data_IF_188449966799
#
_entry.id   IF_188449966799
#
_cell.length_a   1.000
_cell.length_b   1.000
_cell.length_c   1.000
_cell.angle_alpha   90.00
_cell.angle_beta   90.00
_cell.angle_gamma   90.00
#
_symmetry.space_group_name_H-M   'P 1'
#
loop_
_entity.id
_entity.type
_entity.pdbx_description
1 polymer ?
#
# COMPACT_ATOMS: atom_id res chain seq x y z
N UNK A 1 -15.82 -3.85 38.81
CA UNK A 1 -14.67 -3.90 38.03
C UNK A 1 -14.71 -3.59 36.49
N UNK A 2 -13.96 -2.41 36.88
CA UNK A 2 -14.03 -1.47 35.64
C UNK A 2 -12.81 -2.04 34.91
N UNK A 3 -12.81 -2.95 33.41
CA UNK A 3 -12.17 -3.39 32.76
C UNK A 3 -12.23 -2.02 31.79
N UNK A 4 -10.90 -1.30 31.91
CA UNK A 4 -10.52 -0.36 31.15
C UNK A 4 -9.95 -1.03 29.58
N UNK A 5 -10.51 -0.79 28.66
CA UNK A 5 -10.05 -1.13 27.52
C UNK A 5 -9.63 -0.07 27.19
N UNK A 6 -7.55 -0.60 27.29
CA UNK A 6 -6.64 0.06 26.56
C UNK A 6 -6.50 0.20 25.28
N UNK A 7 -6.85 1.18 24.71
CA UNK A 7 -7.01 1.89 23.60
C UNK A 7 -7.48 0.85 22.36
N UNK A 8 -8.98 1.43 22.06
CA UNK A 8 -9.64 1.05 20.64
C UNK A 8 -8.95 0.59 19.45
N UNK A 9 -8.94 -0.50 18.82
CA UNK A 9 -8.00 -0.70 17.38
C UNK A 9 -8.13 0.24 16.89
N UNK A 10 -7.13 0.71 16.43
CA UNK A 10 -7.00 1.98 15.61
C UNK A 10 -7.80 1.26 14.01
N UNK A 11 -9.03 1.63 13.70
CA UNK A 11 -9.47 1.16 12.30
C UNK A 11 -8.89 1.90 11.19
N UNK A 12 -8.66 1.40 10.14
CA UNK A 12 -8.83 1.88 8.75
C UNK A 12 -10.09 2.52 8.58
N UNK A 13 -9.85 3.71 7.63
CA UNK A 13 -11.26 4.39 6.80
C UNK A 13 -12.38 3.21 6.65
N UNK A 14 -13.14 3.74 6.29
CA UNK A 14 -14.24 2.41 5.74
C UNK A 14 -14.14 2.53 4.28
N UNK A 15 -13.08 2.85 3.44
CA UNK A 15 -12.62 2.57 2.09
C UNK A 15 -12.18 1.10 2.10
N UNK A 16 -11.54 0.77 3.62
CA UNK A 16 -10.75 -0.39 3.62
C UNK A 16 -11.67 -1.72 4.39
N UNK A 17 -11.26 -3.02 4.31
CA UNK A 17 -11.91 -4.27 5.24
C UNK A 17 -10.96 -3.54 6.30
N UNK A 18 -11.17 -4.22 7.49
CA UNK A 18 -10.66 -4.05 9.01
C UNK A 18 -9.77 -4.21 9.13
N UNK A 19 -8.87 -5.59 7.95
CA UNK A 19 -7.95 -6.46 7.91
C UNK A 19 -7.67 -6.63 6.53
N UNK A 20 -6.97 -6.20 5.92
CA UNK A 20 -6.60 -6.34 4.19
C UNK A 20 -5.38 -7.10 4.18
N UNK A 21 -5.10 -7.63 3.05
CA UNK A 21 -4.06 -7.92 2.06
C UNK A 21 -4.40 -7.68 0.69
N UNK A 22 -3.88 -6.53 0.27
CA UNK A 22 -4.11 -5.41 -0.62
C UNK A 22 -2.76 -5.76 -2.04
N UNK A 23 -3.35 -6.03 -2.91
CA UNK A 23 -2.48 -6.19 -4.37
C UNK A 23 -2.95 -5.36 -4.92
N UNK A 24 -1.45 -4.01 -5.33
CA UNK A 24 -1.83 -2.95 -6.08
C UNK A 24 -0.65 -3.56 -7.56
N UNK A 25 -1.70 -3.62 -8.56
CA UNK A 25 -1.41 -4.26 -9.70
C UNK A 25 -1.44 -3.35 -11.00
N UNK A 26 -0.38 -3.64 -11.80
CA UNK A 26 0.00 -2.50 -13.60
C UNK A 26 1.25 -2.63 -13.54
N UNK A 27 1.87 -1.88 -14.93
CA UNK A 27 2.62 -1.93 -15.47
C UNK A 27 3.58 -0.64 -15.03
N UNK A 28 4.98 -0.21 -15.46
CA UNK A 28 5.99 0.26 -14.90
C UNK A 28 5.53 1.81 -15.28
N UNK A 29 5.47 2.60 -14.38
CA UNK A 29 4.92 4.15 -14.46
C UNK A 29 3.59 4.28 -14.61
N UNK A 30 2.64 3.47 -14.23
CA UNK A 30 1.19 3.71 -14.11
C UNK A 30 0.72 4.09 -12.99
N UNK A 31 1.85 4.36 -11.79
CA UNK A 31 1.68 5.51 -10.36
C UNK A 31 1.28 4.55 -9.48
N UNK A 32 1.73 3.39 -9.22
CA UNK A 32 1.53 2.12 -8.21
C UNK A 32 2.19 2.71 -6.96
N UNK A 33 3.77 3.11 -6.79
CA UNK A 33 4.24 3.63 -5.84
C UNK A 33 3.45 5.19 -5.47
N UNK A 34 3.06 6.19 -6.34
CA UNK A 34 2.61 6.97 -5.96
C UNK A 34 1.40 7.15 -4.97
N UNK A 35 0.27 6.03 -5.74
CA UNK A 35 -0.80 5.58 -5.04
C UNK A 35 -0.38 4.81 -3.11
N UNK A 36 0.76 4.31 -3.31
CA UNK A 36 1.32 3.55 -2.08
C UNK A 36 1.26 4.67 -1.40
N UNK A 37 2.82 5.53 -1.53
CA UNK A 37 2.37 7.17 -0.68
C UNK A 37 1.67 7.31 -0.25
N UNK A 38 0.82 7.98 -1.23
CA UNK A 38 -0.73 8.58 -0.66
C UNK A 38 -1.41 7.35 0.74
N UNK A 39 -1.54 5.87 0.27
CA UNK A 39 -2.24 5.27 1.10
C UNK A 39 -1.44 5.36 2.61
N UNK A 40 0.04 5.21 2.33
CA UNK A 40 0.89 5.42 3.93
C UNK A 40 0.40 6.52 4.48
N UNK A 41 0.65 7.62 4.09
CA UNK A 41 1.43 9.00 4.41
C UNK A 41 -0.38 9.83 4.31
N UNK A 42 -1.48 9.60 3.41
CA UNK A 42 -2.31 10.35 3.85
C UNK A 42 -2.93 10.44 5.03
N UNK A 43 -3.98 11.17 6.23
CA UNK A 43 -4.02 11.09 7.23
C UNK A 43 -5.46 10.23 7.10
N UNK A 44 -5.79 9.32 8.05
CA UNK A 44 -6.87 8.50 8.12
C UNK A 44 -7.00 7.74 7.04
N UNK A 45 -6.64 7.58 6.00
CA UNK A 45 -6.70 6.40 5.06
C UNK A 45 -6.61 5.04 5.27
N UNK A 46 -4.69 4.00 5.71
CA UNK A 46 -4.52 3.16 6.33
C UNK A 46 -3.96 3.71 8.08
N UNK A 47 -4.10 3.29 9.15
CA UNK A 47 -3.47 3.50 10.30
C UNK A 47 -2.82 1.81 10.47
N UNK A 48 -1.57 2.17 11.34
CA UNK A 48 -0.68 1.43 11.34
C UNK A 48 0.31 1.67 12.32
N UNK A 49 0.64 1.14 13.48
CA UNK A 49 2.06 1.82 14.16
C UNK A 49 3.01 1.21 14.40
N UNK A 50 3.40 0.44 13.45
CA UNK A 50 4.89 0.33 12.86
C UNK A 50 4.55 -0.19 11.09
N UNK A 51 5.63 0.42 10.11
CA UNK A 51 5.18 -0.16 8.68
C UNK A 51 6.76 -0.81 8.55
N UNK A 52 6.87 -1.68 7.98
CA UNK A 52 7.74 -2.69 7.18
C UNK A 52 7.85 -2.41 6.04
N UNK A 53 8.75 -2.14 5.35
CA UNK A 53 8.99 -1.93 3.50
C UNK A 53 9.86 -3.20 3.12
N UNK A 54 9.42 -3.93 2.34
CA UNK A 54 10.50 -4.75 1.60
C UNK A 54 10.57 -3.96 -0.05
N UNK A 55 11.72 -3.95 -0.73
CA UNK A 55 11.84 -3.27 -1.65
C UNK A 55 13.44 -3.70 -2.27
N UNK A 56 13.76 -3.94 -3.20
CA UNK A 56 14.94 -4.57 -4.16
C UNK A 56 15.54 -2.83 -4.09
N UNK A 57 14.63 -1.88 -4.71
CA UNK A 57 14.84 -0.87 -5.17
C UNK A 57 14.55 0.28 -4.20
N UNK A 58 14.91 0.34 -2.51
CA UNK A 58 14.81 1.69 -1.80
C UNK A 58 15.73 2.85 -2.38
N UNK A 59 16.82 2.54 -3.50
CA UNK A 59 17.24 3.89 -3.78
C UNK A 59 16.47 4.70 -4.76
N UNK A 60 15.09 4.39 -5.15
CA UNK A 60 14.00 5.72 -5.85
C UNK A 60 13.45 6.23 -4.48
N UNK A 61 13.89 7.84 -4.99
CA UNK A 61 13.42 8.95 -4.51
C UNK A 61 12.07 8.80 -3.25
N UNK A 62 11.21 7.83 -3.79
CA UNK A 62 10.29 8.00 -2.76
C UNK A 62 10.15 7.25 -1.59
N UNK A 63 11.66 6.04 -1.61
CA UNK A 63 11.76 5.35 -0.41
C UNK A 63 12.63 6.43 0.26
N UNK A 64 13.43 6.80 -0.40
CA UNK A 64 14.75 7.60 0.42
C UNK A 64 14.04 8.82 0.70
N UNK A 65 12.81 9.48 0.75
CA UNK A 65 12.06 10.28 1.76
C UNK A 65 11.36 9.68 2.68
N UNK A 66 10.58 8.72 2.63
CA UNK A 66 9.88 8.00 3.40
C UNK A 66 10.72 7.65 4.64
N UNK A 67 12.10 6.96 4.29
CA UNK A 67 13.03 6.33 4.98
C UNK A 67 13.30 7.78 5.49
N UNK A 68 13.79 8.79 5.18
CA UNK A 68 14.69 9.93 6.04
C UNK A 68 13.79 10.72 6.72
N UNK A 69 12.38 10.51 6.57
CA UNK A 69 10.88 11.13 6.89
C UNK A 69 11.17 10.29 8.41
N UNK A 70 11.18 8.78 8.48
CA UNK A 70 10.87 8.06 9.84
C UNK A 70 12.09 8.02 11.04
N UNK A 71 13.02 7.91 9.86
CA UNK A 71 14.69 7.89 10.88
C UNK A 71 14.42 9.18 11.60
N UNK A 72 14.12 10.41 11.01
CA UNK A 72 13.93 11.65 11.71
C UNK A 72 12.28 11.58 12.64
N UNK A 73 11.49 10.93 12.59
CA UNK A 73 10.88 10.87 13.60
C UNK A 73 9.56 11.95 13.45
N UNK A 74 9.34 12.21 11.83
CA UNK A 74 8.72 13.16 11.13
C UNK A 74 6.99 12.58 11.19
N UNK A 75 5.94 12.75 11.64
CA UNK A 75 4.56 12.51 11.12
C UNK A 75 4.16 11.99 9.24
N UNK A 76 3.11 11.33 9.28
CA UNK A 76 2.92 11.15 7.78
C UNK A 76 2.58 12.59 7.02
N UNK A 77 2.36 13.82 7.63
CA UNK A 77 1.30 14.70 7.23
C UNK A 77 3.31 15.56 6.88
N UNK A 78 4.22 15.81 7.31
CA UNK A 78 5.56 16.16 7.27
C UNK A 78 6.29 15.15 6.13
N UNK A 79 6.12 14.15 6.29
CA UNK A 79 6.61 12.85 5.39
C UNK A 79 5.93 13.19 4.12
N UNK A 80 4.80 13.34 4.01
CA UNK A 80 3.85 13.95 2.90
C UNK A 80 4.21 15.24 2.38
N UNK A 81 4.43 16.02 2.77
CA UNK A 81 5.09 17.44 2.62
C UNK A 81 6.22 17.51 2.23
N UNK A 82 7.25 16.66 2.59
CA UNK A 82 8.77 16.53 2.23
C UNK A 82 8.55 15.88 0.76
N UNK A 83 7.66 15.04 0.37
CA UNK A 83 7.77 13.91 -0.90
C UNK A 83 7.15 14.88 -1.97
N UNK A 84 6.44 16.23 -1.50
CA UNK A 84 6.01 16.43 -2.76
C UNK A 84 6.72 17.97 -2.72
N UNK A 85 6.64 18.11 -1.87
CA UNK A 85 8.08 19.85 -1.75
C UNK A 85 9.74 19.45 -2.65
N UNK A 86 9.90 18.38 -2.94
CA UNK A 86 11.41 18.04 -3.47
C UNK A 86 11.72 18.78 -4.90
N UNK A 87 10.23 18.32 -5.67
CA UNK A 87 10.54 19.58 -7.23
C UNK A 87 10.37 20.68 -6.84
N UNK A 88 9.73 21.54 -5.36
CA UNK A 88 9.18 22.69 -5.48
C UNK A 88 11.26 23.46 -5.04
N UNK A 89 11.22 22.76 -4.02
CA UNK A 89 12.75 23.50 -3.32
C UNK A 89 13.68 23.33 -4.43
N UNK A 90 14.02 22.19 -5.52
CA UNK A 90 14.72 22.86 -6.50
C UNK A 90 14.32 23.88 -6.68
N UNK A 91 13.04 24.11 -7.25
CA UNK A 91 12.89 25.29 -8.47
C UNK A 91 12.87 26.77 -7.62
N UNK A 92 13.01 26.74 -6.23
CA UNK A 92 12.86 28.19 -5.91
C UNK A 92 14.38 27.97 -4.94
N UNK A 93 15.14 27.27 -4.99
CA UNK A 93 16.37 27.40 -3.89
C UNK A 93 17.66 28.27 -4.75
N UNK A 94 18.02 29.13 -4.32
CA UNK A 94 19.07 30.08 -4.83
C UNK A 94 20.54 30.01 -3.73
N UNK A 95 21.07 28.50 -4.36
CA UNK A 95 22.22 27.90 -3.49
C UNK A 95 22.39 26.78 -4.04
N UNK A 96 22.79 26.04 -2.82
CA UNK A 96 23.29 24.49 -3.31
C UNK A 96 21.83 24.05 -2.40
N UNK A 97 21.02 23.06 -3.08
CA UNK A 97 19.88 22.24 -3.20
C UNK A 97 20.23 22.09 -1.62
N UNK A 98 19.49 21.36 -0.21
CA UNK A 98 19.68 20.94 0.49
C UNK A 98 19.18 19.26 0.10
N UNK A 99 19.90 18.74 1.18
CA UNK A 99 19.48 17.36 1.11
C UNK A 99 18.08 16.86 1.59
N UNK A 100 17.61 16.00 1.21
CA UNK A 100 16.72 15.43 1.63
C UNK A 100 16.34 14.87 3.74
N UNK A 101 17.48 14.36 3.53
CA UNK A 101 17.95 14.84 5.22
C UNK A 101 17.97 15.85 5.84
N UNK A 102 18.69 17.06 5.13
CA UNK A 102 18.63 18.19 6.19
C UNK A 102 17.27 18.85 6.04
N UNK A 103 16.49 18.87 4.84
CA UNK A 103 15.36 19.31 4.66
C UNK A 103 14.26 18.29 6.38
N UNK A 104 14.55 16.83 6.55
CA UNK A 104 13.70 16.18 7.12
C UNK A 104 14.17 16.77 8.27
N UNK A 105 15.59 16.85 8.80
CA UNK A 105 16.17 17.65 10.34
C UNK A 105 15.31 18.74 10.18
N UNK A 106 15.08 19.66 9.81
CA UNK A 106 14.49 21.38 9.82
C UNK A 106 12.99 21.00 9.91
N UNK A 107 12.53 20.05 9.28
CA UNK A 107 11.14 19.46 9.69
C UNK A 107 10.78 18.58 11.03
N UNK A 108 11.44 18.04 11.41
CA UNK A 108 11.71 17.65 12.93
C UNK A 108 11.80 18.50 13.93
N UNK A 109 12.10 19.38 13.72
CA UNK A 109 12.41 20.75 14.40
C UNK A 109 11.68 21.25 14.96
N UNK A 110 10.79 21.34 14.18
CA UNK A 110 9.54 22.49 13.78
C UNK A 110 8.29 21.68 13.94
N UNK A 111 8.39 20.21 14.21
CA UNK A 111 7.21 19.33 14.91
C UNK A 111 6.93 19.46 16.00
N UNK A 112 6.20 19.65 16.95
CA UNK A 112 5.74 19.65 18.50
C UNK A 112 5.75 18.34 18.96
N UNK A 113 5.52 17.45 18.61
CA UNK A 113 5.64 15.80 19.31
C UNK A 113 6.18 14.72 17.78
N UNK A 114 7.05 13.95 18.27
CA UNK A 114 7.96 13.13 17.93
C UNK A 114 6.55 12.21 17.14
N UNK A 115 6.97 11.31 15.82
CA UNK A 115 5.83 10.44 15.40
C UNK A 115 6.06 9.10 16.35
N UNK A 116 4.90 8.53 17.09
CA UNK A 116 4.67 7.45 17.31
C UNK A 116 5.26 5.94 16.42
N UNK A 117 5.02 6.31 14.92
CA UNK A 117 5.02 5.43 14.15
C UNK A 117 6.30 4.77 13.81
N UNK A 118 6.87 3.96 14.21
CA UNK A 118 7.96 3.03 13.33
C UNK A 118 8.15 2.73 11.78
N UNK A 119 8.91 2.83 11.58
CA UNK A 119 9.43 2.35 9.99
C UNK A 119 10.08 0.91 9.89
N UNK A 120 10.89 0.32 9.24
CA UNK A 120 11.85 -0.57 8.81
C UNK A 120 11.71 -1.24 7.44
N UNK A 121 13.09 -0.69 6.85
CA UNK A 121 13.21 -1.27 5.15
C UNK A 121 14.29 -2.23 4.98
N UNK A 122 14.21 -3.23 4.12
CA UNK A 122 14.41 -4.20 3.67
C UNK A 122 14.88 -4.36 2.05
N UNK A 123 16.19 -4.48 1.82
CA UNK A 123 17.15 -5.16 0.53
C UNK A 123 16.46 -6.81 0.40
N UNK A 124 16.76 -7.25 1.38
CA UNK A 124 16.92 -8.84 1.81
C UNK A 124 15.68 -9.43 2.50
N UNK A 125 15.08 -10.26 1.44
CA UNK A 125 13.68 -11.23 2.25
C UNK A 125 14.72 -11.91 3.77
N UNK A 126 15.68 -12.37 3.98
CA UNK A 126 16.41 -12.80 5.31
C UNK A 126 16.30 -11.62 6.03
N UNK A 127 16.04 -10.36 5.74
CA UNK A 127 15.86 -9.65 7.18
C UNK A 127 15.00 -9.65 7.82
N UNK A 128 13.89 -9.64 6.90
CA UNK A 128 11.96 -9.32 7.37
C UNK A 128 11.40 -10.24 8.31
N UNK A 129 11.09 -9.53 9.23
CA UNK A 129 10.55 -10.81 10.36
C UNK A 129 9.62 -11.65 9.88
N UNK A 130 10.03 -13.00 10.81
CA UNK A 130 8.75 -13.94 10.41
C UNK A 130 7.71 -13.11 11.16
N UNK A 131 6.38 -14.02 10.60
CA UNK A 131 5.27 -13.90 11.35
C UNK A 131 5.13 -14.14 12.61
N UNK A 132 6.05 -14.69 13.53
CA UNK A 132 5.90 -15.56 14.90
C UNK A 132 6.83 -14.74 16.07
N UNK A 133 7.38 -13.38 15.22
CA UNK A 133 8.76 -12.31 15.50
C UNK A 133 7.90 -11.51 15.65
N UNK A 134 6.48 -11.26 15.29
CA UNK A 134 5.95 -9.86 14.78
C UNK A 134 5.28 -9.89 16.57
N UNK A 135 5.37 -8.61 16.92
CA UNK A 135 4.41 -8.43 18.22
C UNK A 135 3.08 -8.31 17.87
N UNK A 136 1.87 -8.78 18.93
CA UNK A 136 1.31 -9.10 18.79
C UNK A 136 -0.21 -8.19 19.29
N UNK A 137 0.54 -6.96 20.16
CA UNK A 137 -0.43 -5.99 20.88
C UNK A 137 -0.05 -4.59 19.86
N UNK A 138 0.49 -4.65 18.60
CA UNK A 138 0.70 -3.62 17.22
C UNK A 138 0.09 -3.73 16.45
N UNK A 139 -0.26 -2.22 15.55
CA UNK A 139 -1.01 -2.91 14.20
C UNK A 139 0.28 -2.47 13.56
N UNK A 140 0.45 -3.54 12.58
CA UNK A 140 1.80 -3.48 11.27
C UNK A 140 1.01 -3.37 10.15
N UNK A 141 1.75 -2.99 9.17
CA UNK A 141 1.65 -3.09 8.05
C UNK A 141 3.34 -3.39 7.26
N UNK A 142 2.84 -4.21 6.33
CA UNK A 142 4.25 -4.47 5.96
C UNK A 142 3.34 -4.58 4.07
N UNK A 143 4.82 -4.05 3.42
CA UNK A 143 5.15 -4.08 2.17
C UNK A 143 5.92 -4.12 0.90
N UNK A 144 5.25 -5.05 0.50
CA UNK A 144 6.49 -5.67 -0.84
C UNK A 144 6.32 -5.16 -2.12
N UNK A 145 7.45 -4.63 -2.33
CA UNK A 145 7.00 -3.99 -3.93
C UNK A 145 8.22 -4.13 -4.74
N UNK A 146 7.93 -4.88 -6.36
CA UNK A 146 8.65 -5.78 -7.46
C UNK A 146 9.48 -6.82 -6.53
N UNK A 147 8.51 -7.88 -6.02
CA UNK A 147 10.09 -8.91 -5.48
C UNK A 147 9.34 -10.10 -6.26
N UNK A 148 8.69 -9.67 -7.45
CA UNK A 148 8.54 -10.88 -8.21
C UNK A 148 9.93 -11.57 -8.95
N UNK A 149 11.11 -10.75 -9.02
CA UNK A 149 12.03 -11.67 -9.34
C UNK A 149 12.75 -12.36 -8.50
N UNK A 150 12.39 -12.60 -7.13
CA UNK A 150 12.88 -13.23 -6.24
C UNK A 150 11.99 -14.90 -6.79
N UNK A 151 13.05 -16.23 -6.96
CA UNK A 151 12.62 -17.23 -7.00
C UNK A 151 11.75 -18.01 -5.90
N UNK A 152 12.19 -17.60 -4.53
CA UNK A 152 11.06 -17.61 -3.60
C UNK A 152 10.16 -16.76 -3.29
N UNK A 153 9.12 -16.85 -3.03
CA UNK A 153 8.59 -15.78 -1.88
C UNK A 153 7.96 -15.81 -0.76
N UNK A 154 8.27 -16.63 -0.12
CA UNK A 154 8.17 -17.36 1.03
C UNK A 154 7.23 -16.55 2.17
N UNK A 155 8.48 -15.65 2.64
CA UNK A 155 7.81 -14.46 3.33
C UNK A 155 6.50 -13.72 3.14
N UNK A 156 6.21 -13.13 1.60
CA UNK A 156 5.46 -12.40 1.30
C UNK A 156 4.34 -13.82 1.46
N UNK A 157 4.23 -14.40 0.92
CA UNK A 157 3.07 -15.99 0.84
C UNK A 157 2.56 -16.29 2.82
N UNK A 158 3.55 -16.24 3.21
CA UNK A 158 3.55 -16.21 4.75
C UNK A 158 2.77 -14.94 4.85
N UNK A 159 3.04 -13.83 5.11
CA UNK A 159 2.12 -12.42 5.09
C UNK A 159 0.87 -12.18 4.94
N UNK A 160 0.57 -12.81 3.17
CA UNK A 160 -0.37 -13.30 3.02
C UNK A 160 -1.54 -14.42 3.22
N UNK A 161 -1.18 -15.93 3.60
CA UNK A 161 -1.51 -16.77 4.57
C UNK A 161 -2.11 -16.28 6.21
N UNK A 162 -1.18 -15.92 6.99
CA UNK A 162 -0.84 -15.85 8.17
C UNK A 162 -0.71 -14.64 8.83
N UNK A 163 -0.85 -13.58 8.44
CA UNK A 163 -0.66 -11.96 9.00
C UNK A 163 -1.33 -11.49 9.64
N UNK A 164 -2.49 -12.07 9.44
CA UNK A 164 -3.83 -11.40 9.95
C UNK A 164 -3.66 -11.59 10.81
N UNK A 165 -3.62 -12.85 11.76
CA UNK A 165 -3.46 -13.56 13.12
C UNK A 165 -2.42 -12.92 13.67
N UNK A 166 -1.56 -12.26 13.14
CA UNK A 166 -0.49 -11.36 13.98
C UNK A 166 -1.15 -10.24 13.57
N UNK A 167 -1.81 -9.55 13.90
CA UNK A 167 -1.85 -8.31 13.40
C UNK A 167 -1.84 -7.43 12.11
N UNK A 168 -1.12 -7.78 11.29
CA UNK A 168 -0.54 -7.30 10.39
C UNK A 168 -1.03 -7.22 8.86
N UNK A 169 -1.60 -6.01 8.07
CA UNK A 169 -1.86 -6.00 7.06
C UNK A 169 -0.37 -6.27 6.40
N UNK A 170 -0.45 -6.14 4.65
CA UNK A 170 -0.12 -6.50 3.64
C UNK A 170 -0.48 -5.94 2.53
N UNK A 171 0.58 -5.02 1.85
CA UNK A 171 0.48 -4.43 0.59
C UNK A 171 1.25 -5.59 -0.37
N UNK A 172 0.99 -5.79 -1.56
CA UNK A 172 1.88 -6.02 -2.49
C UNK A 172 1.41 -5.43 -3.91
N UNK A 173 2.91 -4.61 -4.18
CA UNK A 173 3.04 -3.88 -5.62
C UNK A 173 3.34 -4.84 -6.63
N UNK A 174 2.85 -5.51 -7.84
CA UNK A 174 3.03 -6.09 -8.33
C UNK A 174 3.13 -5.66 -10.23
N UNK A 175 3.74 -5.71 -10.99
CA UNK A 175 4.33 -5.46 -12.33
C UNK A 175 3.25 -6.43 -13.38
N UNK A 176 3.13 -7.70 -13.06
CA UNK A 176 2.07 -8.68 -13.40
C UNK A 176 1.13 -9.36 -12.62
N UNK A 177 0.42 -9.28 -12.92
CA UNK A 177 -0.92 -10.47 -12.19
C UNK A 177 -0.62 -11.72 -12.18
N UNK A 178 -0.64 -12.31 -13.51
CA UNK A 178 -0.53 -13.60 -13.52
C UNK A 178 1.13 -14.72 -13.26
N UNK A 179 1.66 -13.68 -12.45
CA UNK A 179 2.97 -14.24 -12.43
C UNK A 179 2.61 -14.63 -10.65
N UNK A 180 1.69 -13.86 -9.76
CA UNK A 180 1.84 -13.94 -9.01
C UNK A 180 1.29 -15.35 -7.92
N UNK A 181 1.57 -15.85 -7.03
CA UNK A 181 1.19 -17.00 -6.70
C UNK A 181 -0.34 -17.28 -6.30
N UNK A 182 -0.43 -17.83 -7.11
CA UNK A 182 -2.33 -18.04 -7.12
C UNK A 182 -2.98 -18.35 -5.79
N UNK A 183 -2.44 -19.53 -5.33
CA UNK A 183 -2.81 -19.97 -3.83
C UNK A 183 -2.86 -19.28 -2.51
N UNK A 184 -1.23 -18.82 -2.91
CA UNK A 184 -0.89 -17.81 -1.64
C UNK A 184 -0.97 -16.92 -1.78
N UNK A 185 -1.26 -16.24 -2.59
CA UNK A 185 -1.23 -14.74 -2.95
C UNK A 185 -2.60 -14.13 -3.02
N UNK A 186 -2.45 -14.31 -4.49
CA UNK A 186 -4.29 -14.02 -5.01
C UNK A 186 -5.27 -14.67 -4.49
N UNK A 187 -5.16 -15.63 -4.45
CA UNK A 187 -6.54 -15.91 -3.35
C UNK A 187 -6.67 -15.56 -2.09
N UNK A 188 -5.66 -15.25 -1.57
CA UNK A 188 -5.56 -14.13 0.02
C UNK A 188 -6.11 -12.84 -0.13
N UNK A 189 -5.96 -12.30 -1.14
CA UNK A 189 -5.96 -10.94 -1.64
C UNK A 189 -7.68 -11.07 -1.04
N UNK A 190 -7.84 -10.02 -0.26
CA UNK A 190 -9.28 -9.51 -0.39
C UNK A 190 -9.38 -8.17 -0.47
N UNK A 191 -8.40 -7.42 -1.08
CA UNK A 191 -8.86 -5.62 -1.47
C UNK A 191 -7.66 -5.48 -2.95
N UNK A 192 -7.97 -5.21 -4.00
CA UNK A 192 -7.04 -5.25 -5.28
C UNK A 192 -7.48 -4.13 -5.73
N UNK A 193 -6.41 -3.59 -6.50
CA UNK A 193 -6.57 -2.46 -6.91
C UNK A 193 -5.58 -2.60 -8.29
N UNK A 194 -5.90 -2.84 -9.59
CA UNK A 194 -6.03 -2.62 -11.09
C UNK A 194 -5.86 -1.52 -12.12
N UNK A 195 -4.47 -0.60 -12.26
CA UNK A 195 -3.86 -0.10 -13.41
C UNK A 195 -4.53 -0.85 -14.63
N UNK A 196 -4.41 0.07 -15.87
CA UNK A 196 -4.63 -0.03 -17.22
C UNK A 196 -3.91 -1.47 -17.35
N UNK A 197 -4.78 -2.70 -17.83
CA UNK A 197 -3.89 -3.98 -18.16
C UNK A 197 -4.29 -4.07 -19.35
N UNK A 198 -3.93 -5.62 -19.81
CA UNK A 198 -4.39 -6.24 -21.03
C UNK A 198 -5.18 -6.70 -20.86
N UNK A 199 -6.23 -6.93 -22.05
CA UNK A 199 -7.65 -7.57 -22.08
C UNK A 199 -7.61 -9.22 -21.53
N UNK A 200 -6.02 -10.03 -22.12
CA UNK A 200 -5.89 -11.11 -20.94
C UNK A 200 -6.34 -11.11 -19.57
N UNK A 201 -5.60 -10.13 -19.14
CA UNK A 201 -5.87 -10.02 -17.56
C UNK A 201 -7.29 -9.73 -17.10
N UNK A 202 -8.07 -8.63 -18.23
CA UNK A 202 -9.21 -8.16 -18.24
C UNK A 202 -10.26 -9.41 -18.22
N UNK A 203 -9.84 -10.50 -19.08
CA UNK A 203 -10.82 -11.51 -18.88
C UNK A 203 -10.57 -12.57 -17.77
N UNK A 204 -9.41 -12.54 -17.29
CA UNK A 204 -9.18 -13.36 -15.98
C UNK A 204 -9.87 -12.90 -14.98
N UNK A 205 -9.23 -11.56 -14.87
CA UNK A 205 -9.91 -11.05 -13.61
C UNK A 205 -11.28 -11.05 -13.43
N UNK A 206 -12.31 -10.71 -14.87
CA UNK A 206 -13.48 -11.19 -14.90
C UNK A 206 -13.87 -12.89 -14.15
N UNK A 207 -13.17 -13.86 -14.95
CA UNK A 207 -13.06 -15.29 -15.05
C UNK A 207 -13.28 -15.38 -13.02
N UNK A 208 -12.58 -15.07 -12.31
CA UNK A 208 -11.91 -15.03 -11.25
C UNK A 208 -12.84 -14.47 -10.03
N UNK A 209 -13.51 -13.62 -10.46
CA UNK A 209 -14.02 -12.75 -9.52
C UNK A 209 -15.48 -12.15 -9.65
N UNK A 210 -15.78 -11.61 -11.11
CA UNK A 210 -16.84 -11.01 -11.47
C UNK A 210 -17.78 -11.81 -12.50
N UNK A 211 -17.67 -12.86 -13.09
CA UNK A 211 -18.22 -13.83 -13.39
C UNK A 211 -19.77 -14.18 -13.14
N UNK A 212 -19.91 -14.13 -11.59
CA UNK A 212 -21.58 -14.25 -11.01
C UNK A 212 -21.66 -12.77 -11.20
N UNK A 213 -21.16 -11.84 -10.90
CA UNK A 213 -22.13 -10.62 -10.92
C UNK A 213 -22.51 -10.07 -11.62
N UNK A 214 -21.78 -9.78 -13.13
CA UNK A 214 -22.13 -9.42 -14.49
C UNK A 214 -21.38 -9.74 -15.11
N UNK A 215 -22.09 -9.59 -16.37
CA UNK A 215 -21.27 -9.87 -18.36
C UNK A 215 -19.87 -9.67 -18.40
N UNK A 216 -19.00 -10.24 -19.45
CA UNK A 216 -17.63 -10.02 -19.05
C UNK A 216 -17.71 -8.70 -20.16
N UNK A 217 -18.73 -8.03 -20.68
CA UNK A 217 -18.84 -6.77 -21.62
C UNK A 217 -18.72 -5.68 -21.00
N UNK A 218 -20.25 -5.76 -19.26
CA UNK A 218 -20.25 -4.88 -18.45
C UNK A 218 -18.98 -4.47 -17.94
N UNK A 219 -18.03 -5.79 -17.92
CA UNK A 219 -17.10 -5.85 -16.65
C UNK A 219 -15.98 -4.80 -17.43
N UNK A 220 -15.89 -5.31 -18.72
CA UNK A 220 -14.74 -4.60 -19.89
C UNK A 220 -14.89 -3.20 -19.70
N UNK A 221 -16.42 -2.70 -20.20
CA UNK A 221 -16.71 -1.20 -20.35
C UNK A 221 -16.16 -0.92 -18.82
N UNK A 222 -16.71 -0.84 -17.57
CA UNK A 222 -16.15 -0.53 -16.38
C UNK A 222 -14.93 -0.60 -16.57
N UNK A 223 -13.74 -1.36 -16.51
CA UNK A 223 -12.68 -0.97 -16.62
C UNK A 223 -11.80 0.15 -17.81
N UNK A 224 -12.57 -0.11 -18.91
CA UNK A 224 -11.98 0.48 -19.65
C UNK A 224 -12.55 1.81 -19.48
N UNK A 225 -13.76 2.52 -19.00
CA UNK A 225 -14.27 3.37 -18.27
C UNK A 225 -13.27 4.46 -17.19
N UNK A 226 -12.89 3.72 -16.41
CA UNK A 226 -11.81 3.44 -15.10
C UNK A 226 -10.21 4.01 -16.02
N UNK A 227 -9.94 3.16 -16.83
CA UNK A 227 -8.82 3.46 -16.95
C UNK A 227 -8.90 4.47 -18.62
N UNK A 228 -10.05 5.29 -18.85
CA UNK A 228 -9.95 6.46 -19.68
C UNK A 228 -8.75 7.59 -18.76
N UNK A 229 -8.85 7.71 -17.51
CA UNK A 229 -8.41 8.71 -16.97
C UNK A 229 -6.83 8.64 -16.56
N UNK A 230 -5.87 9.63 -16.94
CA UNK A 230 -4.70 9.60 -16.40
C UNK A 230 -4.00 9.04 -15.55
N UNK A 231 -3.53 7.94 -14.84
CA UNK A 231 -3.34 6.58 -13.78
C UNK A 231 -4.67 6.29 -12.80
N UNK A 232 -5.47 6.17 -14.13
CA UNK A 232 -7.47 5.02 -13.87
C UNK A 232 -6.83 4.19 -13.08
N UNK A 233 -7.29 3.67 -12.31
CA UNK A 233 -7.44 1.91 -11.37
C UNK A 233 -8.93 1.62 -11.15
N UNK A 234 -9.42 0.25 -11.07
CA UNK A 234 -10.26 -0.24 -10.36
C UNK A 234 -9.91 -0.76 -9.45
N UNK A 235 -11.02 -0.80 -8.29
CA UNK A 235 -10.45 -1.64 -6.88
C UNK A 235 -12.13 -2.78 -6.97
N UNK A 236 -11.54 -4.21 -6.60
CA UNK A 236 -12.07 -4.94 -6.10
C UNK A 236 -12.07 -5.43 -4.59
N UNK A 237 -13.33 -4.99 -4.03
CA UNK A 237 -13.00 -4.96 -2.76
C UNK A 237 -14.01 -6.19 -2.25
N UNK A 238 -13.39 -7.39 -2.08
CA UNK A 238 -13.93 -8.62 -1.45
C UNK A 238 -14.65 -8.61 0.28
N UNK A 239 -14.66 -7.40 1.12
CA UNK A 239 -15.06 -7.17 2.19
C UNK A 239 -16.85 -6.51 1.97
N UNK A 240 -17.30 -6.59 0.36
CA UNK A 240 -18.43 -6.13 0.24
C UNK A 240 -19.22 -6.87 -1.08
N UNK A 241 -21.10 -6.89 -0.77
CA UNK A 241 -21.29 -7.52 -1.74
C UNK A 241 -21.13 -6.86 -2.81
N UNK A 242 -21.55 -7.17 -4.38
CA UNK A 242 -21.87 -6.70 -5.08
C UNK A 242 -23.52 -5.71 -5.26
N UNK A 243 -24.62 -6.28 -4.81
CA UNK A 243 -25.57 -5.33 -4.65
C UNK A 243 -25.29 -3.84 -3.59
N UNK A 244 -24.38 -3.70 -3.34
CA UNK A 244 -23.74 -2.60 -2.10
C UNK A 244 -23.25 -1.69 -2.98
N UNK A 245 -22.84 -1.86 -4.35
CA UNK A 245 -22.02 -1.27 -5.06
C UNK A 245 -20.80 -0.65 -4.80
N UNK A 246 -20.37 -1.21 -3.73
CA UNK A 246 -18.76 -0.91 -3.40
C UNK A 246 -18.00 -2.08 -3.58
N UNK A 247 -18.01 -2.98 -4.04
CA UNK A 247 -17.07 -4.59 -4.14
C UNK A 247 -16.36 -3.84 -5.66
N UNK A 248 -16.97 -3.18 -6.67
CA UNK A 248 -16.48 -2.48 -7.73
C UNK A 248 -16.48 -1.40 -7.72
N UNK A 249 -14.83 -0.83 -7.84
CA UNK A 249 -15.06 1.07 -7.31
C UNK A 249 -13.64 1.54 -8.77
N UNK A 250 -14.23 2.48 -8.59
CA UNK A 250 -12.94 3.21 -10.20
C UNK A 250 -12.21 4.46 -9.41
N UNK A 251 -12.40 4.66 -8.21
CA UNK A 251 -11.66 5.97 -6.83
C UNK A 251 -11.61 4.76 -5.78
N UNK A 252 -10.68 5.43 -4.48
CA UNK A 252 -10.58 4.84 -3.65
C UNK A 252 -11.86 6.38 -2.51
N UNK A 253 -13.30 5.82 -2.98
CA UNK A 253 -14.36 6.67 -2.53
C UNK A 253 -15.40 5.21 -2.46
N UNK A 254 -16.38 5.32 -0.93
CA UNK A 254 -17.67 4.93 -1.52
C UNK A 254 -18.09 5.51 -2.14
N UNK A 255 -19.41 4.54 -2.68
CA UNK A 255 -20.52 5.36 -3.57
C UNK A 255 -21.79 5.89 -2.79
#
# INVERSE_FOLDING_TARGET
>A
MNYYFANEPKVHNQLFPSTFRMLIVGPSGCGKTTLLMRLLLEKELINYDKLYVFAPSLDQNEYKVLQAGFENGLNKKNIFYLLNSGDLLAKKWKGDIPTIDTVAVGLAETQKTPSEITAEFYKNESNIPTIDELDKDIRKLIVFDDIMMNRKQSTAESYYTRGRSAGCDSIYLSQNYTRLPLHSIRSNANFQIFFKSSEDVVRQLHKEFASVDMPLQEFKDFCHKAWSKKHGFIVIDFSHDFESGNKYRNRLELN
#
